data_IF_853999963676
#
_entry.id   IF_853999963676
#
_cell.length_a   1.000
_cell.length_b   1.000
_cell.length_c   1.000
_cell.angle_alpha   90.00
_cell.angle_beta   90.00
_cell.angle_gamma   90.00
#
_symmetry.space_group_name_H-M   'P 1'
#
loop_
_entity.id
_entity.type
_entity.pdbx_description
1 polymer ?
#
# COMPACT_ATOMS: atom_id res chain seq x y z
N UNK A 1 -5.28 8.01 -27.23
CA UNK A 1 -6.21 8.82 -26.39
C UNK A 1 -5.72 8.26 -24.88
N UNK A 2 -6.45 9.34 -23.66
CA UNK A 2 -6.21 8.53 -22.74
C UNK A 2 -7.29 7.71 -21.75
N UNK A 3 -7.58 7.11 -20.97
CA UNK A 3 -8.59 6.39 -20.20
C UNK A 3 -9.74 6.83 -19.89
N UNK A 4 -10.07 8.22 -19.21
CA UNK A 4 -10.32 9.26 -19.19
C UNK A 4 -11.25 9.50 -20.15
N UNK A 5 -10.25 10.07 -21.28
CA UNK A 5 -10.77 10.44 -22.20
C UNK A 5 -12.12 8.99 -22.97
N UNK A 6 -11.89 7.98 -23.20
CA UNK A 6 -12.54 7.06 -23.33
C UNK A 6 -13.65 6.93 -22.55
N UNK A 7 -13.46 6.60 -21.12
CA UNK A 7 -14.66 6.95 -20.26
C UNK A 7 -15.68 8.17 -20.49
N UNK A 8 -15.38 9.12 -20.81
CA UNK A 8 -15.78 10.85 -21.34
C UNK A 8 -16.76 10.31 -22.67
N UNK A 9 -16.04 9.57 -23.61
CA UNK A 9 -16.91 10.10 -24.78
C UNK A 9 -17.98 8.49 -24.81
N UNK A 10 -18.03 7.39 -23.94
CA UNK A 10 -18.32 6.33 -23.41
C UNK A 10 -20.10 7.34 -23.00
N UNK A 11 -19.36 7.95 -22.06
CA UNK A 11 -20.50 8.75 -20.96
C UNK A 11 -21.76 9.81 -22.35
N UNK A 12 -20.63 10.30 -23.23
CA UNK A 12 -21.36 11.06 -24.24
C UNK A 12 -22.65 10.17 -25.37
N UNK A 13 -21.93 8.58 -25.03
CA UNK A 13 -22.74 7.69 -26.27
C UNK A 13 -23.65 6.92 -25.23
N UNK A 14 -23.81 6.93 -24.15
CA UNK A 14 -24.52 5.92 -23.45
C UNK A 14 -24.96 6.84 -22.22
N UNK A 15 -26.09 7.44 -22.71
CA UNK A 15 -26.63 8.50 -21.79
C UNK A 15 -27.55 8.22 -20.78
N UNK A 16 -27.62 6.52 -20.14
CA UNK A 16 -28.72 6.02 -19.34
C UNK A 16 -27.87 6.03 -18.23
N UNK A 17 -28.73 5.80 -16.95
CA UNK A 17 -28.42 5.99 -15.80
C UNK A 17 -27.85 4.67 -15.34
N UNK A 18 -27.39 3.90 -15.84
CA UNK A 18 -26.96 2.48 -15.69
C UNK A 18 -25.58 2.67 -16.17
N UNK A 19 -25.67 3.26 -17.73
CA UNK A 19 -24.08 3.15 -17.96
C UNK A 19 -23.41 4.33 -17.11
N UNK A 20 -23.95 5.32 -16.77
CA UNK A 20 -23.09 6.35 -16.32
C UNK A 20 -22.58 5.90 -14.82
N UNK A 21 -23.52 5.45 -13.76
CA UNK A 21 -23.47 4.60 -12.49
C UNK A 21 -22.16 3.48 -12.37
N UNK A 22 -22.08 2.65 -13.89
CA UNK A 22 -21.11 1.82 -14.01
C UNK A 22 -19.93 2.68 -14.54
N UNK A 23 -19.71 3.54 -15.24
CA UNK A 23 -18.88 3.95 -15.46
C UNK A 23 -17.75 5.17 -14.86
N UNK A 24 -19.23 5.82 -13.19
CA UNK A 24 -18.21 6.20 -12.18
C UNK A 24 -17.98 4.89 -11.36
N UNK A 25 -18.48 3.64 -11.66
CA UNK A 25 -17.64 2.49 -10.73
C UNK A 25 -16.86 2.19 -11.02
N UNK A 26 -16.51 2.20 -12.49
CA UNK A 26 -14.48 1.82 -12.83
C UNK A 26 -14.13 3.19 -12.48
N UNK A 27 -14.73 4.42 -12.29
CA UNK A 27 -13.41 5.59 -12.22
C UNK A 27 -13.17 5.42 -10.57
N UNK A 28 -14.19 4.97 -10.26
CA UNK A 28 -13.40 4.78 -8.60
C UNK A 28 -12.59 3.63 -8.22
N UNK A 29 -12.82 2.72 -8.95
CA UNK A 29 -12.22 1.61 -8.77
C UNK A 29 -10.88 1.93 -9.65
N UNK A 30 -10.51 2.48 -10.77
CA UNK A 30 -9.27 3.32 -11.35
C UNK A 30 -8.29 3.99 -10.05
N UNK A 31 -8.79 4.58 -9.52
CA UNK A 31 -8.59 5.37 -8.08
C UNK A 31 -7.74 4.73 -7.40
N UNK A 32 -8.16 3.28 -6.66
CA UNK A 32 -7.46 2.22 -6.32
C UNK A 32 -6.71 1.24 -7.11
N UNK A 33 -6.72 0.99 -8.32
CA UNK A 33 -5.99 0.70 -9.18
C UNK A 33 -5.05 1.28 -10.06
N UNK A 34 -4.82 2.19 -9.61
CA UNK A 34 -3.63 3.40 -10.11
C UNK A 34 -3.93 3.32 -11.71
N UNK A 35 -4.81 4.03 -11.76
CA UNK A 35 -5.47 3.94 -13.04
C UNK A 35 -4.99 2.37 -13.90
N UNK A 36 -4.67 1.49 -13.89
CA UNK A 36 -5.01 -0.04 -14.31
C UNK A 36 -6.40 -0.32 -14.60
N UNK A 37 -6.89 -0.24 -15.56
CA UNK A 37 -7.85 -0.43 -15.78
C UNK A 37 -8.33 -2.42 -16.01
N UNK A 38 -7.05 -2.86 -16.03
CA UNK A 38 -7.35 -4.56 -16.28
C UNK A 38 -7.83 -5.47 -14.78
N UNK A 39 -7.06 -4.56 -13.45
CA UNK A 39 -7.07 -4.83 -12.32
C UNK A 39 -8.52 -3.96 -11.96
N UNK A 40 -8.92 -2.51 -12.53
CA UNK A 40 -10.04 -2.51 -11.85
C UNK A 40 -11.42 -3.14 -12.43
N UNK A 41 -11.74 -3.60 -13.68
CA UNK A 41 -12.35 -4.32 -13.74
C UNK A 41 -12.69 -5.85 -13.57
N UNK A 42 -11.34 -6.26 -12.79
CA UNK A 42 -11.65 -7.72 -12.24
C UNK A 42 -12.18 -7.41 -10.98
N UNK A 43 -11.64 -6.57 -10.14
CA UNK A 43 -12.36 -6.09 -9.01
C UNK A 43 -13.59 -5.68 -9.11
N UNK A 44 -14.55 -5.41 -10.44
CA UNK A 44 -15.82 -5.31 -10.70
C UNK A 44 -16.98 -6.22 -10.97
N UNK A 45 -15.86 -7.76 -11.33
CA UNK A 45 -16.18 -8.57 -11.43
C UNK A 45 -17.46 -8.73 -10.11
N UNK A 46 -16.79 -9.12 -8.88
CA UNK A 46 -17.12 -9.08 -7.94
C UNK A 46 -18.54 -8.51 -6.73
N UNK A 47 -18.45 -7.27 -7.46
CA UNK A 47 -19.46 -6.36 -7.37
C UNK A 47 -21.06 -6.25 -7.99
N UNK A 48 -21.85 -6.21 -7.60
CA UNK A 48 -23.63 -6.41 -7.93
C UNK A 48 -23.13 -4.97 -9.09
N UNK A 49 -23.02 -5.07 -10.27
CA UNK A 49 -23.08 -4.14 -11.42
C UNK A 49 -24.66 -3.88 -11.86
N UNK A 50 -25.09 -2.68 -12.03
CA UNK A 50 -26.30 -1.95 -12.78
C UNK A 50 -26.92 -2.69 -13.92
N UNK A 51 -27.57 -3.47 -14.05
CA UNK A 51 -28.59 -4.07 -15.46
C UNK A 51 -28.05 -3.32 -16.33
N UNK A 52 -27.80 -3.69 -17.88
CA UNK A 52 -27.38 -2.89 -18.76
C UNK A 52 -25.56 -3.06 -18.65
N UNK A 53 -24.91 -2.81 -17.35
CA UNK A 53 -23.55 -2.64 -17.71
C UNK A 53 -22.54 -3.42 -18.21
N UNK A 54 -22.56 -4.41 -18.80
CA UNK A 54 -21.95 -5.55 -19.40
C UNK A 54 -21.66 -5.05 -20.76
N UNK A 55 -22.32 -4.29 -22.15
CA UNK A 55 -22.06 -3.97 -23.13
C UNK A 55 -21.31 -3.08 -22.55
N UNK A 56 -21.24 -1.55 -21.76
CA UNK A 56 -20.80 -0.38 -21.30
C UNK A 56 -19.11 -0.83 -20.91
N UNK A 57 -19.12 -1.86 -20.67
CA UNK A 57 -17.87 -1.98 -19.50
C UNK A 57 -17.32 -2.70 -21.23
N UNK A 58 -17.88 -4.10 -21.86
CA UNK A 58 -17.00 -4.44 -22.82
C UNK A 58 -16.66 -3.57 -24.00
N UNK A 59 -17.37 -2.24 -24.33
CA UNK A 59 -17.16 -1.90 -25.29
C UNK A 59 -15.59 -0.76 -24.59
N UNK A 60 -15.70 -0.48 -23.10
CA UNK A 60 -14.62 0.69 -22.65
C UNK A 60 -13.11 -0.46 -22.99
N UNK A 61 -13.35 -1.87 -22.46
CA UNK A 61 -12.43 -2.09 -22.39
C UNK A 61 -11.80 -2.59 -23.68
N UNK A 62 -12.74 -2.61 -24.73
CA UNK A 62 -12.34 -2.56 -26.27
C UNK A 62 -11.51 -1.67 -26.75
N UNK A 63 -12.12 -0.65 -26.26
CA UNK A 63 -11.22 0.78 -27.15
C UNK A 63 -10.13 1.33 -26.39
N UNK A 64 -10.11 0.90 -24.99
CA UNK A 64 -8.59 1.00 -23.87
C UNK A 64 -7.66 -0.19 -24.11
N UNK A 65 -8.09 -1.04 -24.99
CA UNK A 65 -7.25 -2.16 -25.76
C UNK A 65 -6.45 -1.59 -26.95
N UNK A 66 -7.36 -1.13 -27.76
CA UNK A 66 -7.07 -0.30 -28.96
C UNK A 66 -6.51 0.72 -28.70
N UNK A 67 -6.26 1.67 -27.69
CA UNK A 67 -5.48 2.53 -27.37
C UNK A 67 -4.05 2.21 -26.46
N UNK A 68 -4.10 0.63 -26.23
CA UNK A 68 -2.77 0.63 -25.38
C UNK A 68 -3.38 1.00 -23.91
N UNK A 69 -3.97 1.21 -23.40
CA UNK A 69 -4.40 2.15 -22.12
C UNK A 69 -4.92 1.02 -21.33
N UNK A 70 -5.18 -0.48 -21.51
CA UNK A 70 -5.53 -1.34 -20.98
C UNK A 70 -5.37 -1.76 -19.90
N UNK A 71 -4.05 -2.11 -19.44
CA UNK A 71 -3.04 -2.27 -18.77
C UNK A 71 -2.25 -1.73 -18.05
N UNK A 72 -1.60 -0.04 -18.59
CA UNK A 72 -1.07 0.53 -17.70
C UNK A 72 -0.71 0.37 -16.07
N UNK A 73 0.98 0.32 -16.13
CA UNK A 73 1.04 0.27 -14.86
C UNK A 73 1.99 1.60 -14.57
N UNK A 74 1.88 2.31 -14.08
CA UNK A 74 2.41 4.05 -14.12
C UNK A 74 3.41 4.08 -12.79
N UNK A 75 3.55 2.67 -12.24
CA UNK A 75 4.41 2.30 -11.17
C UNK A 75 4.55 2.99 -9.69
N UNK A 76 4.94 2.23 -8.73
CA UNK A 76 4.97 2.67 -7.10
C UNK A 76 4.64 4.41 -7.13
N UNK A 77 3.80 4.60 -6.31
CA UNK A 77 3.10 6.52 -5.82
C UNK A 77 4.46 7.11 -5.73
N UNK A 78 5.13 8.21 -6.50
CA UNK A 78 6.18 8.95 -5.83
C UNK A 78 5.64 9.48 -4.55
N UNK A 79 4.49 9.71 -3.90
CA UNK A 79 3.97 10.22 -3.00
C UNK A 79 3.57 9.03 -1.74
N UNK A 80 3.21 8.08 -2.27
CA UNK A 80 2.80 6.78 -1.20
C UNK A 80 3.98 6.95 0.49
N UNK A 81 5.21 7.59 -0.49
CA UNK A 81 6.38 7.64 1.14
C UNK A 81 6.11 9.09 1.57
N UNK A 82 5.34 8.52 3.22
CA UNK A 82 5.12 9.90 4.06
C UNK A 82 6.68 10.61 4.00
N UNK A 83 6.83 11.65 3.89
CA UNK A 83 7.87 12.10 4.20
C UNK A 83 8.66 12.14 5.18
N UNK A 84 10.33 11.96 4.83
CA UNK A 84 11.45 11.51 6.22
C UNK A 84 11.56 12.56 6.79
N UNK A 85 10.88 12.85 7.75
CA UNK A 85 10.48 14.12 8.92
C UNK A 85 12.01 13.56 9.17
N UNK A 86 13.14 14.82 9.08
CA UNK A 86 14.57 14.70 9.64
C UNK A 86 14.37 14.69 11.03
N UNK A 87 14.61 13.48 11.73
CA UNK A 87 15.47 13.14 13.19
C UNK A 87 15.56 14.23 13.81
N UNK A 88 14.70 15.17 14.68
CA UNK A 88 14.70 16.01 15.50
C UNK A 88 16.22 15.73 15.70
N UNK A 89 17.35 16.74 15.72
CA UNK A 89 18.79 16.25 16.72
C UNK A 89 18.81 15.33 17.88
N UNK A 90 17.77 16.23 18.81
CA UNK A 90 17.34 15.38 20.15
C UNK A 90 17.46 14.29 20.29
N UNK A 91 16.21 13.34 19.20
CA UNK A 91 15.53 12.56 19.15
C UNK A 91 16.94 11.36 18.90
N UNK A 92 17.49 11.60 18.06
CA UNK A 92 18.64 10.68 17.74
C UNK A 92 19.59 10.57 18.64
N UNK A 93 19.66 11.56 19.49
CA UNK A 93 20.31 11.54 20.68
C UNK A 93 20.24 10.95 21.95
N UNK A 94 18.41 11.15 22.00
CA UNK A 94 18.10 10.27 22.86
C UNK A 94 18.65 8.53 22.90
N UNK A 95 17.98 8.18 21.87
CA UNK A 95 18.34 6.83 20.95
C UNK A 95 19.38 6.64 21.02
N UNK A 96 20.29 6.94 21.37
CA UNK A 96 21.53 6.37 21.33
C UNK A 96 22.43 6.31 22.54
N UNK A 97 21.60 7.77 23.58
CA UNK A 97 21.85 7.39 24.88
C UNK A 97 21.29 6.01 25.90
N UNK A 98 19.94 6.02 25.19
CA UNK A 98 19.23 4.72 25.32
C UNK A 98 20.14 3.27 25.39
N UNK A 99 20.44 3.18 23.86
CA UNK A 99 21.50 1.94 23.71
C UNK A 99 22.65 2.18 24.48
N UNK A 100 22.96 2.87 24.95
CA UNK A 100 24.48 2.85 25.44
C UNK A 100 24.12 2.58 26.96
N UNK A 101 23.19 3.34 27.22
CA UNK A 101 22.67 2.87 29.35
C UNK A 101 21.98 1.14 29.34
N UNK A 102 21.40 0.43 27.91
CA UNK A 102 20.99 -0.78 28.27
C UNK A 102 22.24 -1.62 28.00
N UNK A 103 23.25 -1.28 27.28
CA UNK A 103 24.47 -2.01 27.04
C UNK A 103 25.12 -2.05 29.04
N UNK A 104 24.88 -0.89 29.29
CA UNK A 104 25.87 -0.95 30.67
C UNK A 104 25.38 -2.13 31.91
N UNK A 105 23.64 -2.00 31.98
CA UNK A 105 22.65 -2.95 32.88
C UNK A 105 23.01 -4.11 32.47
N UNK A 106 23.11 -4.74 31.13
CA UNK A 106 23.28 -5.96 30.70
C UNK A 106 24.33 -6.38 31.21
N UNK A 107 25.39 -5.87 31.22
CA UNK A 107 26.97 -6.37 31.38
C UNK A 107 26.71 -6.38 32.97
N UNK A 108 26.69 -5.86 33.75
CA UNK A 108 26.64 -5.37 35.25
C UNK A 108 25.77 -6.84 35.54
N UNK A 109 24.22 -7.18 34.73
CA UNK A 109 23.76 -8.14 35.43
C UNK A 109 24.61 -9.83 34.79
N UNK A 110 25.10 -9.70 33.47
CA UNK A 110 26.01 -10.76 33.33
C UNK A 110 27.50 -11.03 34.76
N UNK A 111 27.72 -9.68 34.74
CA UNK A 111 29.07 -10.03 35.76
C UNK A 111 28.98 -10.63 37.16
N UNK A 112 27.46 -10.18 37.76
CA UNK A 112 26.94 -10.09 38.52
C UNK A 112 26.09 -11.76 39.09
N UNK A 113 25.39 -12.36 38.00
CA UNK A 113 25.42 -13.63 37.58
C UNK A 113 26.67 -14.74 37.78
N UNK A 114 27.90 -14.30 36.81
CA UNK A 114 28.98 -14.64 37.09
C UNK A 114 29.74 -15.15 38.26
N UNK A 115 29.39 -14.04 39.28
CA UNK A 115 30.15 -13.74 40.39
C UNK A 115 29.00 -14.91 41.25
N UNK A 116 27.80 -14.59 40.87
CA UNK A 116 27.16 -15.36 41.74
C UNK A 116 26.95 -16.95 41.89
N UNK A 117 27.25 -17.52 40.55
CA UNK A 117 27.23 -18.75 40.23
C UNK A 117 28.51 -19.61 40.60
N UNK A 118 29.55 -18.44 40.82
CA UNK A 118 30.97 -18.97 41.10
C UNK A 118 31.00 -19.04 42.56
N UNK A 119 30.50 -18.57 43.55
CA UNK A 119 30.51 -18.42 44.89
C UNK A 119 29.27 -19.33 45.27
N UNK A 120 28.58 -19.98 44.69
CA UNK A 120 27.78 -21.02 44.68
C UNK A 120 28.63 -22.43 44.51
N UNK A 121 29.31 -22.42 43.79
CA UNK A 121 30.64 -23.71 43.25
C UNK A 121 31.24 -24.03 44.12
N UNK A 122 32.01 -22.65 44.50
CA UNK A 122 33.25 -22.77 45.27
C UNK A 122 33.15 -22.73 46.80
N UNK A 123 31.68 -22.33 47.60
CA UNK A 123 30.98 -22.72 48.88
C UNK A 123 30.28 -24.42 48.73
N UNK A 124 30.34 -24.83 48.00
CA UNK A 124 29.51 -26.68 47.86
C UNK A 124 31.00 -27.46 48.08
N UNK A 125 31.91 -27.42 48.00
CA UNK A 125 32.94 -27.62 47.43
C UNK A 125 33.90 -28.05 48.88
N UNK A 126 33.05 -27.93 50.03
CA UNK A 126 33.83 -28.39 51.65
C UNK A 126 33.16 -29.55 52.47
#
# INVERSE_FOLDING_TARGET
MSLYGIIADLRREHQTPAAMQTLDMVTAELGGTRDNLKEAVANLEDKPLPSGSKPVLDELVQRARQEGVYDLDYGPDPYDKPPLEPLDEGTAGIGALLAISSLAGVALAILAAALGLNAIFSSGSG
#
